data_IF_679099370521
#
_entry.id   IF_679099370521
#
_cell.length_a   1.000
_cell.length_b   1.000
_cell.length_c   1.000
_cell.angle_alpha   90.00
_cell.angle_beta   90.00
_cell.angle_gamma   90.00
#
_symmetry.space_group_name_H-M   'P 1'
#
loop_
_entity.id
_entity.type
_entity.pdbx_description
1 polymer ?
#
# COMPACT_ATOMS: atom_id res chain seq x y z
N UNK A 1 -15.39 8.59 -5.73
CA UNK A 1 -15.87 7.52 -4.73
C UNK A 1 -14.12 7.16 -3.43
N UNK A 2 -14.60 7.32 -2.38
CA UNK A 2 -13.23 7.49 -1.38
C UNK A 2 -13.34 6.28 -0.43
N UNK A 3 -12.40 5.24 -0.29
CA UNK A 3 -12.01 4.26 0.35
C UNK A 3 -10.77 4.16 1.30
N UNK A 4 -10.83 3.96 2.49
CA UNK A 4 -9.55 4.17 3.16
C UNK A 4 -8.60 5.53 2.90
N UNK A 5 -9.31 6.62 3.12
CA UNK A 5 -8.70 8.11 2.66
C UNK A 5 -8.18 7.96 1.35
N UNK A 6 -8.35 7.31 0.44
CA UNK A 6 -7.87 7.05 -0.58
C UNK A 6 -9.13 7.59 -1.93
N UNK A 7 -8.83 8.79 -2.29
CA UNK A 7 -9.85 8.90 -3.44
C UNK A 7 -9.61 8.05 -4.92
N UNK A 8 -10.29 7.64 -4.98
CA UNK A 8 -10.28 6.23 -6.30
C UNK A 8 -11.16 7.11 -7.67
N UNK A 9 -10.42 6.92 -8.20
CA UNK A 9 -11.26 7.53 -10.12
C UNK A 9 -12.19 6.40 -10.58
N UNK A 10 -13.92 6.67 -10.49
CA UNK A 10 -14.64 5.72 -10.51
C UNK A 10 -14.97 5.36 -11.79
N UNK A 11 -13.81 5.99 -13.12
CA UNK A 11 -14.30 6.09 -14.82
C UNK A 11 -13.47 4.19 -14.98
N UNK A 12 -12.53 3.81 -13.68
CA UNK A 12 -12.10 2.39 -14.00
C UNK A 12 -12.91 1.42 -13.70
N UNK A 13 -12.26 0.12 -14.41
CA UNK A 13 -12.90 -1.35 -13.15
C UNK A 13 -12.69 -1.26 -12.12
N UNK A 14 -12.92 -1.45 -11.59
CA UNK A 14 -13.12 -1.96 -9.62
C UNK A 14 -11.43 -2.70 -9.55
N UNK A 15 -11.14 -3.72 -9.94
CA UNK A 15 -9.84 -3.98 -9.55
C UNK A 15 -8.86 -2.87 -9.89
N UNK A 16 -9.11 -1.77 -11.06
CA UNK A 16 -8.03 -0.96 -11.13
C UNK A 16 -8.00 0.10 -10.35
N UNK A 17 -9.25 0.49 -9.43
CA UNK A 17 -9.88 1.49 -9.05
C UNK A 17 -9.15 1.26 -7.49
N UNK A 18 -9.23 -0.56 -6.79
CA UNK A 18 -8.49 -0.51 -5.58
C UNK A 18 -7.15 -0.68 -5.56
N UNK A 19 -6.44 -1.25 -6.66
CA UNK A 19 -5.15 -1.27 -6.96
C UNK A 19 -4.40 0.28 -6.67
N UNK A 20 -5.76 1.42 -7.03
CA UNK A 20 -5.14 2.86 -6.22
C UNK A 20 -4.62 2.69 -4.44
N UNK A 21 -5.00 1.80 -4.00
CA UNK A 21 -4.83 1.93 -2.52
C UNK A 21 -3.80 1.42 -2.33
N UNK A 22 -2.40 2.12 -1.34
CA UNK A 22 -1.87 1.64 -0.78
C UNK A 22 -2.01 0.28 -0.24
N UNK A 23 -0.95 -0.76 -0.43
CA UNK A 23 -1.00 -2.24 -0.19
C UNK A 23 -2.00 -3.20 -1.10
N UNK A 24 -2.66 -2.61 -1.39
CA UNK A 24 -3.66 -3.40 -2.38
C UNK A 24 -2.68 -3.31 -4.17
N UNK A 25 -2.70 -5.09 -3.95
CA UNK A 25 -1.96 -5.42 -5.40
C UNK A 25 -3.33 -6.32 -6.43
N UNK A 26 -3.23 -6.20 -7.87
CA UNK A 26 -3.68 -7.11 -8.43
C UNK A 26 -4.22 -8.56 -8.03
N UNK A 27 -3.64 -9.24 -7.25
CA UNK A 27 -4.12 -10.61 -6.84
C UNK A 27 -5.15 -10.35 -5.64
N UNK A 28 -4.21 -9.32 -4.72
CA UNK A 28 -5.77 -9.11 -3.53
C UNK A 28 -7.16 -8.63 -4.03
N UNK A 29 -6.82 -7.47 -5.05
CA UNK A 29 -7.99 -6.91 -5.45
C UNK A 29 -8.95 -7.80 -5.97
N UNK A 30 -8.77 -8.85 -7.02
CA UNK A 30 -9.50 -9.96 -7.21
C UNK A 30 -10.16 -11.05 -6.69
N UNK A 31 -9.31 -11.33 -5.60
CA UNK A 31 -10.14 -11.78 -4.58
C UNK A 31 -10.97 -11.47 -3.62
N UNK A 32 -10.70 -9.97 -3.43
CA UNK A 32 -11.80 -9.22 -2.52
C UNK A 32 -13.05 -8.83 -3.97
N UNK A 33 -12.72 -8.70 -5.00
CA UNK A 33 -13.97 -8.76 -5.82
C UNK A 33 -15.29 -10.18 -6.15
N UNK A 34 -13.90 -11.39 -6.25
CA UNK A 34 -14.69 -12.85 -6.09
C UNK A 34 -15.25 -12.64 -4.67
N UNK A 35 -14.95 -12.48 -3.22
CA UNK A 35 -15.51 -12.54 -2.01
C UNK A 35 -17.05 -11.62 -2.24
N UNK A 36 -16.79 -10.46 -2.95
CA UNK A 36 -18.09 -9.37 -3.26
C UNK A 36 -18.92 -9.94 -3.94
N UNK A 37 -18.57 -10.98 -4.39
CA UNK A 37 -19.78 -11.54 -5.87
C UNK A 37 -19.70 -10.53 -6.86
N UNK A 38 -18.54 -9.40 -7.42
CA UNK A 38 -18.58 -8.23 -8.18
C UNK A 38 -17.92 -9.12 -9.33
N UNK A 39 -18.58 -8.71 -10.64
CA UNK A 39 -17.86 -9.00 -12.06
C UNK A 39 -16.29 -8.35 -12.35
N UNK A 40 -15.70 -9.09 -13.02
CA UNK A 40 -14.30 -8.12 -13.64
C UNK A 40 -14.72 -6.91 -14.10
N UNK A 41 -15.71 -6.51 -15.03
CA UNK A 41 -15.39 -5.57 -15.45
C UNK A 41 -16.30 -4.19 -14.97
N UNK A 42 -16.61 -4.68 -13.58
CA UNK A 42 -18.12 -3.62 -13.52
C UNK A 42 -17.05 -2.47 -12.92
N UNK A 43 -17.64 -1.19 -13.31
CA UNK A 43 -17.31 0.46 -13.26
C UNK A 43 -16.93 0.29 -11.62
N UNK A 44 -16.17 1.31 -10.75
CA UNK A 44 -16.47 2.29 -9.39
C UNK A 44 -17.86 2.74 -9.56
N UNK A 45 -18.73 3.78 -11.17
CA UNK A 45 -19.61 4.19 -10.38
C UNK A 45 -20.95 2.88 -10.44
N UNK A 46 -20.68 2.13 -11.05
CA UNK A 46 -22.21 1.05 -10.92
C UNK A 46 -21.70 0.56 -9.59
N UNK A 47 -21.36 0.86 -8.32
CA UNK A 47 -20.92 -0.02 -6.97
C UNK A 47 -22.32 0.42 -6.08
N UNK A 48 -23.16 0.11 -5.70
CA UNK A 48 -24.11 -0.23 -4.92
C UNK A 48 -23.80 0.20 -3.57
N UNK A 49 -23.99 1.57 -2.45
CA UNK A 49 -23.90 1.54 -1.38
C UNK A 49 -23.90 0.56 -0.20
N UNK A 50 -24.07 -0.64 -0.80
CA UNK A 50 -24.24 -2.20 0.19
C UNK A 50 -23.00 -2.82 -0.27
N UNK A 51 -22.48 -2.65 -1.56
CA UNK A 51 -21.35 -3.08 -1.72
C UNK A 51 -20.02 -2.02 -1.16
N UNK A 52 -20.16 -1.07 -1.03
CA UNK A 52 -19.02 -0.31 -0.65
C UNK A 52 -19.23 -0.14 0.69
N UNK A 53 -20.28 -0.78 1.69
CA UNK A 53 -20.37 -0.71 3.11
C UNK A 53 -19.43 -2.52 3.78
N UNK A 54 -19.95 -3.49 2.80
CA UNK A 54 -19.64 -4.89 2.36
C UNK A 54 -17.86 -4.86 2.13
N UNK A 55 -17.31 -3.85 1.41
CA UNK A 55 -16.05 -3.67 0.83
C UNK A 55 -15.30 -3.12 1.80
N UNK A 56 -15.49 -2.21 3.23
CA UNK A 56 -15.47 -1.48 3.75
C UNK A 56 -14.57 -2.39 5.34
N UNK A 57 -16.19 -3.40 5.11
CA UNK A 57 -16.08 -4.46 6.27
C UNK A 57 -14.94 -5.83 6.31
N UNK A 58 -14.75 -6.01 4.98
CA UNK A 58 -13.30 -7.24 4.45
C UNK A 58 -12.78 -6.23 4.47
N UNK A 59 -12.26 -4.80 4.19
CA UNK A 59 -10.84 -4.63 4.47
C UNK A 59 -10.39 -4.21 5.98
N UNK A 60 -11.19 -3.97 6.73
CA UNK A 60 -11.30 -3.90 7.93
C UNK A 60 -10.96 -5.22 8.91
N UNK A 61 -11.93 -6.52 8.79
CA UNK A 61 -11.92 -7.64 9.25
C UNK A 61 -10.95 -8.53 9.06
N UNK A 62 -9.96 -8.92 7.53
CA UNK A 62 -8.99 -9.30 7.26
C UNK A 62 -7.58 -8.82 7.84
N UNK A 63 -7.42 -9.25 9.21
CA UNK A 63 -6.64 -9.07 9.75
C UNK A 63 -4.85 -9.29 9.11
N UNK A 64 -4.76 -9.94 8.42
CA UNK A 64 -4.02 -10.04 7.33
C UNK A 64 -3.43 -9.08 6.26
N UNK A 65 -4.12 -8.15 6.40
CA UNK A 65 -4.16 -7.30 4.99
C UNK A 65 -4.55 -5.84 5.51
N UNK A 66 -3.20 -5.61 6.09
CA UNK A 66 -2.70 -3.90 6.56
C UNK A 66 -2.74 -3.84 4.93
N UNK A 67 -3.38 -2.30 5.17
CA UNK A 67 -3.53 -1.49 3.99
C UNK A 67 -3.61 0.05 4.19
N UNK A 68 -3.32 0.80 3.22
CA UNK A 68 -2.76 2.36 3.50
C UNK A 68 -2.13 3.21 4.66
N UNK A 69 -2.65 3.56 5.31
CA UNK A 69 -2.09 4.22 6.67
C UNK A 69 -1.32 3.11 7.16
N UNK A 70 -2.14 1.88 7.97
CA UNK A 70 -1.63 1.30 8.80
C UNK A 70 -0.74 0.80 8.25
N UNK A 71 -0.62 0.37 6.81
CA UNK A 71 0.71 -0.32 6.25
C UNK A 71 1.97 0.31 6.12
N UNK A 72 1.45 1.96 5.94
CA UNK A 72 2.40 3.05 6.31
C UNK A 72 3.42 2.64 7.45
N UNK A 73 2.34 2.93 8.67
CA UNK A 73 2.60 3.11 10.32
C UNK A 73 3.85 1.93 10.37
N UNK A 74 3.16 0.53 10.28
CA UNK A 74 3.73 -0.16 10.16
C UNK A 74 5.38 -0.60 9.47
N UNK A 75 5.05 0.05 8.28
CA UNK A 75 6.54 -0.02 7.77
C UNK A 75 7.65 0.96 8.45
N UNK A 76 7.03 1.97 8.73
CA UNK A 76 7.70 3.31 9.77
C UNK A 76 8.43 2.54 10.95
N UNK A 77 7.46 1.43 11.87
CA UNK A 77 7.69 1.13 12.42
C UNK A 77 9.27 0.31 12.66
N UNK A 78 9.13 -0.88 11.79
CA UNK A 78 10.08 -1.57 11.49
C UNK A 78 11.08 -0.76 11.11
N UNK A 79 11.12 0.28 10.28
CA UNK A 79 12.31 1.05 10.28
C UNK A 79 12.97 1.63 10.92
N UNK A 80 11.88 2.41 12.12
CA UNK A 80 12.49 2.56 13.49
C UNK A 80 13.17 1.69 14.55
N UNK A 81 12.19 0.45 14.45
CA UNK A 81 13.46 -0.97 15.04
C UNK A 81 14.67 -0.76 14.45
N UNK A 82 15.30 -0.94 13.29
CA UNK A 82 16.24 -0.44 12.36
C UNK A 82 17.78 0.27 13.45
N UNK A 83 17.16 1.54 13.49
CA UNK A 83 17.76 2.33 13.92
C UNK A 83 17.76 2.63 15.49
N UNK A 84 16.81 1.92 15.80
CA UNK A 84 16.94 1.81 17.85
C UNK A 84 18.11 0.52 17.55
N UNK A 85 17.95 -0.21 17.08
CA UNK A 85 18.82 -1.65 17.48
C UNK A 85 20.30 -1.08 16.82
N UNK A 86 20.37 0.75 16.32
CA UNK A 86 21.78 0.94 15.36
C UNK A 86 22.85 -0.30 14.94
N UNK A 87 21.93 -0.88 13.79
CA UNK A 87 22.37 -1.45 12.81
C UNK A 87 22.87 -0.79 11.81
N UNK A 88 24.05 -1.30 10.85
CA UNK A 88 24.39 -0.90 9.77
C UNK A 88 23.46 -0.63 8.67
N UNK A 89 22.24 -1.59 8.50
CA UNK A 89 20.89 -0.74 7.71
C UNK A 89 20.18 0.24 8.15
N UNK A 90 20.28 0.63 9.28
CA UNK A 90 19.53 1.28 9.86
C UNK A 90 20.21 2.63 9.71
N UNK A 91 21.63 2.70 10.40
CA UNK A 91 22.34 3.79 9.92
C UNK A 91 22.57 4.06 8.23
N UNK A 92 22.73 3.46 7.37
CA UNK A 92 23.03 3.74 6.20
C UNK A 92 21.31 4.47 5.39
N UNK A 93 20.19 4.03 6.04
CA UNK A 93 18.73 4.80 5.93
C UNK A 93 18.71 5.87 6.61
N UNK A 94 18.76 6.19 7.23
CA UNK A 94 19.16 7.60 7.90
C UNK A 94 20.02 8.38 7.18
N UNK A 95 20.92 7.79 6.76
CA UNK A 95 21.42 8.95 5.98
C UNK A 95 21.50 9.23 4.38
N UNK A 96 20.25 8.10 4.51
CA UNK A 96 20.09 8.12 2.96
C UNK A 96 20.82 7.65 1.69
N UNK A 97 21.78 6.28 2.10
CA UNK A 97 22.93 5.43 1.83
C UNK A 97 21.80 4.32 1.16
N UNK A 98 22.76 3.56 0.11
CA UNK A 98 22.05 2.74 -0.32
C UNK A 98 22.95 1.28 0.72
N UNK A 99 21.70 0.22 0.78
CA UNK A 99 22.31 -0.48 2.06
C UNK A 99 22.27 -1.73 1.79
N UNK A 100 22.44 -2.16 0.22
CA UNK A 100 23.06 -3.20 -0.16
C UNK A 100 24.15 -3.30 -0.95
N UNK A 101 25.47 -2.75 -0.54
CA UNK A 101 27.02 -2.87 -0.81
C UNK A 101 26.93 -1.57 -1.62
N UNK A 102 25.70 -1.25 -2.89
CA UNK A 102 25.94 -0.19 -3.86
C UNK A 102 26.90 0.86 -3.83
N UNK A 103 27.78 0.99 -4.92
CA UNK A 103 28.54 2.18 -5.08
C UNK A 103 27.77 3.52 -5.03
N UNK A 104 28.47 4.57 -3.87
CA UNK A 104 27.82 5.40 -3.56
C UNK A 104 28.26 6.71 -4.26
N UNK A 105 29.70 6.64 -5.35
CA UNK A 105 29.88 7.71 -6.10
C UNK A 105 29.15 7.81 -7.12
N UNK A 106 28.12 9.01 -7.67
CA UNK A 106 27.58 9.22 -8.97
C UNK A 106 26.04 8.40 -8.77
N UNK A 107 25.93 7.51 -8.33
CA UNK A 107 24.60 6.34 -8.24
C UNK A 107 24.18 6.42 -7.03
N UNK A 108 23.78 6.88 -6.46
CA UNK A 108 22.94 7.17 -4.74
C UNK A 108 21.50 8.22 -4.82
N UNK A 109 21.36 8.71 -5.89
CA UNK A 109 20.14 9.19 -5.97
C UNK A 109 18.74 9.38 -5.42
N UNK A 110 18.61 7.60 -5.64
CA UNK A 110 17.27 7.23 -5.02
C UNK A 110 17.09 6.94 -4.00
N UNK A 111 18.27 6.45 -3.13
CA UNK A 111 18.63 6.19 -1.86
C UNK A 111 18.42 7.89 -1.17
N UNK A 112 18.86 9.22 -1.66
CA UNK A 112 18.78 10.27 -1.08
C UNK A 112 17.25 11.08 -1.01
N UNK A 113 16.47 10.63 -2.07
CA UNK A 113 15.22 10.77 -1.99
C UNK A 113 14.33 9.95 -1.01
N UNK A 114 14.79 8.86 -0.51
CA UNK A 114 14.26 8.26 0.73
C UNK A 114 14.84 8.59 2.00
N UNK A 115 16.01 9.69 2.36
CA UNK A 115 16.46 9.95 3.65
C UNK A 115 14.80 10.34 4.41
N UNK A 116 15.35 9.67 5.52
CA UNK A 116 14.52 9.97 6.85
C UNK A 116 14.58 11.06 7.55
#
# INVERSE_FOLDING_TARGET
>A
MYILDTQLKDNKIMILCLKGVFGLGLKTTSKICKKLGLSKNIKGENLSKKHLSKLNTILNSDFKLKVSNELKKLEAFRLQKLISIKCYRGLRRVRGLPVRGQRTHTNAKTAKRYKL
#
